data_IF_178336904341
#
_entry.id   IF_178336904341
#
_cell.length_a   1.000
_cell.length_b   1.000
_cell.length_c   1.000
_cell.angle_alpha   90.00
_cell.angle_beta   90.00
_cell.angle_gamma   90.00
#
_symmetry.space_group_name_H-M   'P 1'
#
loop_
_entity.id
_entity.type
_entity.pdbx_description
1 polymer ?
#
# COMPACT_ATOMS: atom_id res chain seq x y z
N UNK A 1 3.11 4.91 -25.63
CA UNK A 1 2.32 5.02 -26.60
C UNK A 1 1.07 6.16 -26.43
N UNK A 2 0.87 6.81 -27.94
CA UNK A 2 0.22 8.23 -27.62
C UNK A 2 -1.29 8.21 -27.25
N UNK A 3 -1.76 8.32 -25.91
CA UNK A 3 -3.11 7.89 -25.58
C UNK A 3 -3.94 8.09 -26.92
N UNK A 4 -5.12 7.44 -27.28
CA UNK A 4 -6.39 7.66 -27.92
C UNK A 4 -7.09 8.44 -27.51
N UNK A 5 -6.96 10.07 -27.63
CA UNK A 5 -8.24 11.28 -27.06
C UNK A 5 -9.49 10.55 -28.15
N UNK A 6 -10.50 9.72 -27.55
CA UNK A 6 -11.36 9.50 -28.25
C UNK A 6 -12.55 9.24 -27.47
N UNK A 7 -12.66 9.42 -26.05
CA UNK A 7 -13.44 10.19 -25.17
C UNK A 7 -13.92 11.80 -25.41
N UNK A 8 -15.28 11.74 -25.12
CA UNK A 8 -16.25 13.07 -25.50
C UNK A 8 -15.75 14.27 -24.36
N UNK A 9 -15.83 13.53 -23.56
CA UNK A 9 -15.79 14.16 -21.73
C UNK A 9 -14.48 14.38 -22.03
N UNK A 10 -13.47 14.10 -22.30
CA UNK A 10 -12.21 14.51 -22.64
C UNK A 10 -11.71 15.30 -23.35
N UNK A 11 -12.61 15.08 -24.72
CA UNK A 11 -12.60 16.49 -25.76
C UNK A 11 -13.01 17.64 -25.34
N UNK A 12 -14.19 17.37 -24.78
CA UNK A 12 -15.25 18.58 -24.13
C UNK A 12 -14.40 19.74 -23.52
N UNK A 13 -13.58 18.68 -22.25
CA UNK A 13 -12.82 19.21 -21.38
C UNK A 13 -11.96 20.13 -21.81
N UNK A 14 -11.08 19.62 -23.18
CA UNK A 14 -10.16 20.46 -23.50
C UNK A 14 -10.47 21.66 -24.90
N UNK A 15 -11.93 21.08 -25.12
CA UNK A 15 -12.12 22.41 -26.10
C UNK A 15 -12.60 23.58 -25.27
N UNK A 16 -13.29 23.08 -23.61
CA UNK A 16 -13.72 24.22 -23.03
C UNK A 16 -12.52 24.99 -22.52
N UNK A 17 -11.19 24.49 -22.31
CA UNK A 17 -10.29 25.30 -21.77
C UNK A 17 -9.59 26.09 -23.24
N UNK A 18 -9.46 25.43 -24.02
CA UNK A 18 -9.51 25.64 -25.37
C UNK A 18 -9.88 27.33 -25.58
N UNK A 19 -11.16 27.47 -25.28
CA UNK A 19 -12.19 28.52 -25.63
C UNK A 19 -11.88 29.61 -24.63
N UNK A 20 -11.69 29.17 -23.24
CA UNK A 20 -11.23 30.35 -22.43
C UNK A 20 -10.22 31.27 -22.52
N UNK A 21 -10.15 32.81 -22.73
CA UNK A 21 -9.27 33.33 -22.47
C UNK A 21 -8.81 33.65 -20.91
N UNK A 22 -7.93 32.79 -21.17
CA UNK A 22 -6.52 32.23 -20.36
C UNK A 22 -5.28 32.16 -20.74
N UNK A 23 -4.39 32.34 -19.93
CA UNK A 23 -2.98 31.94 -19.78
C UNK A 23 -2.51 31.29 -20.49
N UNK A 24 -1.53 30.65 -21.35
CA UNK A 24 -1.09 28.79 -21.67
C UNK A 24 -0.77 28.23 -20.50
N UNK A 25 -0.18 28.89 -19.39
CA UNK A 25 0.23 28.10 -18.21
C UNK A 25 -1.07 28.17 -17.39
N UNK A 26 -1.98 28.98 -17.19
CA UNK A 26 -3.66 28.74 -16.51
C UNK A 26 -4.17 27.57 -17.48
N UNK A 27 -4.04 27.31 -18.76
CA UNK A 27 -4.60 25.65 -19.49
C UNK A 27 -3.98 25.12 -18.98
N UNK A 28 -2.44 25.05 -19.26
CA UNK A 28 -1.94 23.79 -18.48
C UNK A 28 -2.16 23.48 -17.65
N UNK A 29 -2.40 24.28 -15.85
CA UNK A 29 -3.13 24.04 -15.14
C UNK A 29 -4.05 23.16 -14.62
N UNK A 30 -5.53 23.99 -15.30
CA UNK A 30 -6.63 24.13 -15.50
C UNK A 30 -6.69 22.09 -15.83
N UNK A 31 -5.54 21.95 -17.21
CA UNK A 31 -5.49 19.98 -17.54
C UNK A 31 -5.15 19.26 -16.53
N UNK A 32 -3.68 19.84 -16.13
CA UNK A 32 -3.43 18.85 -14.73
C UNK A 32 -4.59 18.98 -13.58
N UNK A 33 -5.53 20.27 -13.40
CA UNK A 33 -6.51 19.95 -12.05
C UNK A 33 -7.03 18.64 -12.63
N UNK A 34 -7.86 19.02 -13.75
CA UNK A 34 -8.70 17.67 -14.08
C UNK A 34 -8.23 16.91 -14.63
N UNK A 35 -7.29 16.38 -14.80
CA UNK A 35 -6.36 15.02 -14.85
C UNK A 35 -6.50 14.53 -13.07
N UNK A 36 -5.71 15.30 -12.09
CA UNK A 36 -5.54 15.15 -10.84
C UNK A 36 -7.50 14.75 -10.18
N UNK A 37 -8.73 15.35 -10.66
CA UNK A 37 -9.70 14.68 -10.49
C UNK A 37 -10.37 13.31 -10.97
N UNK A 38 -9.92 13.12 -12.10
CA UNK A 38 -10.20 11.55 -12.48
C UNK A 38 -9.76 10.69 -11.70
N UNK A 39 -7.59 10.90 -11.56
CA UNK A 39 -7.51 9.95 -10.69
C UNK A 39 -7.27 9.63 -9.38
N UNK A 40 -8.15 10.50 -8.76
CA UNK A 40 -7.95 10.65 -7.06
C UNK A 40 -9.40 9.90 -7.06
N UNK A 41 -10.55 10.07 -7.70
CA UNK A 41 -11.69 9.56 -7.55
C UNK A 41 -12.43 8.62 -9.00
N UNK A 42 -11.49 7.19 -9.09
CA UNK A 42 -11.94 7.14 -10.40
C UNK A 42 -13.20 5.88 -10.40
N UNK A 43 -14.49 6.35 -11.01
CA UNK A 43 -15.27 5.37 -11.32
C UNK A 43 -15.25 4.38 -12.01
N UNK A 44 -14.48 3.69 -13.28
CA UNK A 44 -13.68 3.12 -14.22
C UNK A 44 -12.66 3.64 -14.84
N UNK A 45 -11.89 2.25 -15.12
CA UNK A 45 -10.18 2.41 -15.90
C UNK A 45 -10.41 3.55 -17.11
N UNK A 46 -11.70 3.94 -17.40
CA UNK A 46 -11.31 4.60 -18.84
C UNK A 46 -11.89 6.13 -17.74
N UNK A 47 -12.05 6.46 -17.01
CA UNK A 47 -11.47 7.67 -15.79
C UNK A 47 -9.86 8.21 -15.62
N UNK A 48 -8.87 6.91 -15.32
CA UNK A 48 -7.59 6.73 -15.46
C UNK A 48 -7.04 7.06 -16.88
N UNK A 49 -7.67 6.07 -18.12
CA UNK A 49 -7.16 6.35 -19.12
C UNK A 49 -7.12 7.93 -20.03
N UNK A 50 -8.27 8.65 -19.06
CA UNK A 50 -8.79 10.18 -19.45
C UNK A 50 -7.76 10.96 -18.75
N UNK A 51 -7.31 10.40 -17.52
CA UNK A 51 -6.22 11.16 -16.62
C UNK A 51 -4.81 11.39 -17.16
N UNK A 52 -5.06 10.45 -18.35
CA UNK A 52 -3.47 9.74 -18.25
C UNK A 52 -3.52 11.08 -19.64
N UNK A 53 -4.44 10.77 -20.75
CA UNK A 53 -4.53 11.62 -21.79
C UNK A 53 -3.89 13.22 -21.42
N UNK A 54 -5.25 13.76 -20.11
CA UNK A 54 -5.34 14.88 -20.02
C UNK A 54 -3.70 15.33 -19.40
N UNK A 55 -3.13 14.80 -18.82
CA UNK A 55 -2.03 15.16 -18.41
C UNK A 55 -0.92 15.11 -19.25
N UNK A 56 -0.88 13.77 -20.27
CA UNK A 56 0.02 14.17 -21.89
C UNK A 56 -0.45 15.11 -22.38
N UNK A 57 -1.24 15.61 -22.14
CA UNK A 57 -1.62 17.54 -23.17
C UNK A 57 -1.20 18.54 -22.57
N UNK A 58 -1.33 18.08 -21.22
CA UNK A 58 -0.60 19.18 -20.33
C UNK A 58 0.54 18.79 -20.85
N UNK A 59 1.48 17.62 -20.67
CA UNK A 59 2.84 17.84 -20.93
C UNK A 59 3.19 18.35 -22.34
N UNK A 60 2.49 18.13 -23.52
CA UNK A 60 3.00 18.47 -24.26
C UNK A 60 2.93 20.16 -24.59
N UNK A 61 2.13 21.06 -23.74
CA UNK A 61 1.45 22.56 -24.48
C UNK A 61 2.68 23.11 -23.43
N UNK A 62 3.51 22.33 -22.41
CA UNK A 62 4.75 22.92 -21.94
C UNK A 62 5.91 23.90 -22.27
N UNK A 63 6.04 22.76 -23.41
CA UNK A 63 7.26 22.88 -24.22
C UNK A 63 8.71 22.80 -23.17
N UNK A 64 9.67 23.96 -23.73
CA UNK A 64 10.84 23.88 -22.83
C UNK A 64 10.31 25.05 -21.91
N UNK A 65 9.05 25.92 -21.70
CA UNK A 65 9.61 27.17 -21.11
C UNK A 65 8.39 27.01 -19.73
N UNK A 66 7.67 25.76 -19.36
CA UNK A 66 6.85 25.81 -18.15
C UNK A 66 7.57 24.73 -18.02
N UNK A 67 8.56 24.64 -16.96
CA UNK A 67 9.42 23.51 -16.83
C UNK A 67 9.29 22.49 -15.51
N UNK A 68 8.79 23.15 -14.93
CA UNK A 68 7.80 22.95 -13.46
C UNK A 68 6.28 21.98 -13.60
N UNK A 69 5.97 22.87 -14.43
CA UNK A 69 4.96 21.88 -14.48
C UNK A 69 4.54 21.27 -15.66
N UNK A 70 5.33 20.84 -16.71
CA UNK A 70 6.41 20.03 -17.43
C UNK A 70 6.19 18.56 -16.41
N UNK A 71 6.75 18.86 -15.44
CA UNK A 71 7.47 17.73 -14.52
C UNK A 71 5.95 17.30 -13.77
N UNK A 72 5.29 18.23 -13.07
CA UNK A 72 4.01 18.23 -12.56
C UNK A 72 3.22 16.86 -13.74
N UNK A 73 3.53 17.76 -14.48
CA UNK A 73 2.44 16.75 -15.72
C UNK A 73 2.90 15.37 -15.76
N UNK A 74 4.21 15.21 -15.93
CA UNK A 74 4.92 13.50 -15.97
C UNK A 74 4.56 13.15 -14.73
N UNK A 75 4.57 13.31 -13.77
CA UNK A 75 4.36 12.60 -11.96
C UNK A 75 2.97 12.17 -12.26
N UNK A 76 2.08 13.05 -12.34
CA UNK A 76 0.75 12.74 -12.42
C UNK A 76 0.26 11.67 -13.27
N UNK A 77 0.95 11.33 -14.46
CA UNK A 77 0.93 10.68 -15.52
C UNK A 77 1.51 9.23 -15.20
N UNK A 78 2.58 9.30 -14.31
CA UNK A 78 3.14 8.22 -13.95
C UNK A 78 2.23 7.11 -12.70
N UNK A 79 1.89 8.32 -11.93
CA UNK A 79 1.15 7.67 -10.71
C UNK A 79 -0.39 7.66 -11.24
N UNK A 80 -0.92 7.88 -12.36
CA UNK A 80 -2.03 7.12 -12.89
C UNK A 80 -1.95 5.82 -13.71
N UNK A 81 -0.64 5.86 -14.48
CA UNK A 81 -0.46 4.69 -15.10
C UNK A 81 0.06 3.68 -14.07
N UNK A 82 0.06 3.95 -13.32
CA UNK A 82 0.46 2.64 -12.17
C UNK A 82 -1.06 2.01 -11.30
N UNK A 83 -1.84 2.78 -11.23
CA UNK A 83 -2.97 2.78 -10.97
C UNK A 83 -4.00 2.26 -11.61
N UNK A 84 -3.68 2.10 -12.63
CA UNK A 84 -4.71 1.43 -14.19
C UNK A 84 -5.00 -0.17 -14.02
N UNK A 85 -5.73 -0.86 -13.66
CA UNK A 85 -5.86 -2.26 -13.67
C UNK A 85 -5.51 -2.84 -14.64
N UNK A 86 -5.41 -4.03 -14.38
CA UNK A 86 -4.66 -4.89 -15.74
C UNK A 86 -3.42 -4.54 -15.77
N UNK A 87 -2.34 -3.88 -15.27
CA UNK A 87 -1.71 -3.23 -15.40
C UNK A 87 -0.26 -4.49 -16.09
N UNK A 88 0.17 -4.05 -17.19
CA UNK A 88 1.25 -4.78 -17.72
C UNK A 88 2.30 -4.02 -17.82
N UNK A 89 3.71 -4.77 -17.27
CA UNK A 89 4.97 -4.44 -16.84
C UNK A 89 5.31 -3.16 -17.20
N UNK A 90 4.93 -2.98 -18.97
CA UNK A 90 5.19 -1.89 -19.91
C UNK A 90 4.76 -0.85 -19.27
N UNK A 91 3.60 -0.65 -18.53
CA UNK A 91 2.64 0.63 -18.16
C UNK A 91 3.93 0.93 -16.43
N UNK A 92 3.88 0.10 -15.80
CA UNK A 92 4.66 0.58 -14.59
C UNK A 92 6.33 0.99 -15.17
N UNK A 93 6.64 0.33 -16.25
CA UNK A 93 8.09 0.96 -16.77
C UNK A 93 8.06 2.17 -17.50
N UNK A 94 6.73 2.38 -17.97
CA UNK A 94 6.57 4.29 -18.71
C UNK A 94 6.59 5.08 -16.97
N UNK A 95 5.45 4.64 -15.98
CA UNK A 95 5.31 5.43 -14.73
C UNK A 95 6.86 5.44 -14.08
N UNK A 96 7.53 4.46 -14.27
CA UNK A 96 9.33 4.65 -13.70
C UNK A 96 9.94 5.82 -14.30
N UNK A 97 10.04 5.56 -15.34
CA UNK A 97 10.75 6.29 -16.39
C UNK A 97 9.95 8.05 -16.35
N UNK A 98 8.55 8.18 -16.06
CA UNK A 98 8.24 9.24 -16.19
C UNK A 98 8.76 10.27 -14.45
N UNK A 99 8.70 9.18 -13.70
CA UNK A 99 9.09 9.78 -12.33
C UNK A 99 10.94 9.83 -12.28
N UNK A 100 11.47 8.87 -13.00
CA UNK A 100 13.07 9.37 -12.93
C UNK A 100 13.23 10.65 -13.62
N UNK A 101 12.31 10.61 -14.87
CA UNK A 101 13.11 12.18 -15.33
C UNK A 101 12.55 13.81 -14.93
N UNK A 102 11.41 13.56 -14.40
CA UNK A 102 10.86 14.40 -13.67
C UNK A 102 11.23 15.21 -12.34
N UNK A 103 12.11 14.05 -11.68
CA UNK A 103 12.97 14.14 -10.10
C UNK A 103 13.51 15.12 -9.94
N UNK A 104 14.23 15.57 -10.95
CA UNK A 104 15.62 16.24 -11.02
C UNK A 104 14.78 18.04 -11.52
N UNK A 105 14.04 17.83 -11.86
CA UNK A 105 13.04 19.22 -12.15
C UNK A 105 12.01 19.51 -11.05
N UNK A 106 11.94 18.92 -10.62
CA UNK A 106 11.08 18.81 -9.01
C UNK A 106 11.90 19.21 -7.65
N UNK A 107 13.37 18.32 -7.54
CA UNK A 107 14.18 18.94 -6.84
C UNK A 107 14.96 20.02 -6.52
N UNK A 108 14.88 20.83 -7.90
CA UNK A 108 15.55 22.04 -8.22
C UNK A 108 13.91 22.70 -7.67
N UNK A 109 13.35 22.66 -8.59
CA UNK A 109 11.76 23.70 -9.06
C UNK A 109 10.96 23.90 -7.93
N UNK A 110 10.50 22.63 -7.55
CA UNK A 110 8.88 22.22 -7.05
C UNK A 110 9.36 21.83 -5.10
N UNK A 111 8.19 22.25 -4.68
CA UNK A 111 8.08 22.38 -2.93
C UNK A 111 8.67 20.70 -2.22
N UNK A 112 9.24 20.67 -1.58
CA UNK A 112 10.10 19.16 -0.82
C UNK A 112 8.68 18.06 -1.05
N UNK A 113 7.55 18.63 -0.75
CA UNK A 113 6.41 17.69 -0.40
C UNK A 113 6.27 17.21 -1.54
N UNK A 114 6.30 17.96 -2.71
CA UNK A 114 5.82 17.25 -4.09
C UNK A 114 6.89 16.24 -4.81
N UNK A 115 8.40 16.74 -4.31
CA UNK A 115 9.46 15.73 -4.48
C UNK A 115 9.58 14.48 -3.36
N UNK A 116 9.04 14.72 -2.08
CA UNK A 116 8.71 13.43 -1.40
C UNK A 116 7.41 12.40 -1.93
N UNK A 117 6.36 13.07 -1.80
CA UNK A 117 5.45 12.84 -2.87
C UNK A 117 6.05 11.77 -4.10
N UNK A 118 6.79 12.29 -4.93
CA UNK A 118 7.07 11.97 -6.48
C UNK A 118 8.05 10.55 -5.62
N UNK A 119 8.65 10.48 -4.85
CA UNK A 119 9.98 9.64 -4.06
C UNK A 119 8.97 8.46 -3.54
N UNK A 120 7.75 8.84 -2.56
CA UNK A 120 6.91 7.23 -2.29
C UNK A 120 6.54 6.98 -3.71
N UNK A 121 5.86 7.43 -4.32
CA UNK A 121 5.27 6.81 -5.44
C UNK A 121 5.76 6.23 -6.56
N UNK A 122 7.31 6.95 -6.50
CA UNK A 122 8.80 6.12 -7.66
C UNK A 122 8.67 4.52 -6.86
N UNK A 123 8.83 4.70 -5.26
CA UNK A 123 9.30 3.25 -4.53
C UNK A 123 8.03 2.75 -5.09
N UNK A 124 6.65 2.81 -4.75
CA UNK A 124 5.67 2.02 -4.78
C UNK A 124 5.90 0.95 -6.44
N UNK A 125 6.06 1.86 -7.06
CA UNK A 125 6.31 1.49 -8.67
C UNK A 125 7.94 0.60 -8.65
N UNK A 126 8.65 0.99 -8.26
CA UNK A 126 9.65 0.20 -8.35
C UNK A 126 9.39 -1.23 -7.41
N UNK A 127 8.68 -1.25 -6.28
CA UNK A 127 8.42 -2.32 -5.85
C UNK A 127 7.46 -3.53 -6.72
N UNK A 128 6.51 -2.75 -6.98
CA UNK A 128 5.62 -4.00 -8.11
C UNK A 128 6.40 -4.30 -9.40
N UNK A 129 7.80 -3.64 -9.87
CA UNK A 129 8.69 -3.63 -10.66
C UNK A 129 9.29 -4.78 -10.60
N UNK A 130 9.66 -5.55 -9.08
CA UNK A 130 10.42 -6.46 -8.18
C UNK A 130 10.44 -8.31 -9.08
N UNK A 131 8.72 -8.22 -8.72
CA UNK A 131 9.16 -9.73 -9.11
C UNK A 131 9.18 -10.64 -10.65
N UNK A 132 9.30 -9.12 -11.59
CA UNK A 132 9.16 -8.99 -12.82
C UNK A 132 10.73 -9.13 -13.31
N UNK A 133 11.74 -8.48 -12.25
CA UNK A 133 13.27 -8.82 -12.18
C UNK A 133 12.98 -7.70 -13.06
N UNK A 134 12.29 -6.03 -12.91
CA UNK A 134 13.14 -4.61 -13.33
C UNK A 134 12.99 -3.76 -12.68
N UNK A 135 13.04 -4.09 -11.37
CA UNK A 135 13.51 -2.98 -10.14
C UNK A 135 13.98 -4.25 -9.37
N UNK A 136 14.89 -3.57 -8.21
CA UNK A 136 15.76 -4.16 -7.27
C UNK A 136 14.69 -3.42 -5.86
N UNK A 137 14.51 -4.18 -5.25
CA UNK A 137 13.82 -4.00 -3.77
C UNK A 137 14.35 -2.78 -3.43
N UNK A 138 15.70 -2.92 -3.08
CA UNK A 138 16.72 -2.02 -2.64
C UNK A 138 16.13 -0.14 -3.14
N UNK A 139 16.20 -0.32 -4.45
CA UNK A 139 16.03 1.03 -4.96
C UNK A 139 14.59 1.53 -4.48
N UNK A 140 13.73 0.67 -4.70
CA UNK A 140 12.23 0.95 -3.59
C UNK A 140 12.58 1.34 -2.39
N UNK A 141 13.52 1.24 -1.40
CA UNK A 141 13.32 0.99 0.04
C UNK A 141 14.28 2.64 0.09
N UNK A 142 15.19 2.64 -0.73
CA UNK A 142 15.69 4.10 -1.06
C UNK A 142 15.05 5.08 -1.18
N UNK A 143 14.19 5.37 -2.07
CA UNK A 143 13.16 6.44 -2.86
C UNK A 143 11.89 6.61 -1.11
N UNK A 144 11.72 5.15 -0.41
CA UNK A 144 11.31 5.57 0.70
C UNK A 144 11.75 6.40 1.74
N UNK A 145 13.07 6.04 1.83
CA UNK A 145 13.88 6.73 2.59
C UNK A 145 14.09 8.61 2.09
N UNK A 146 14.30 8.43 1.04
CA UNK A 146 13.85 9.88 0.61
C UNK A 146 13.04 10.71 0.63
N UNK A 147 11.90 10.09 1.01
CA UNK A 147 10.68 10.71 1.05
C UNK A 147 10.11 10.92 2.62
N UNK A 148 10.93 10.07 3.57
CA UNK A 148 11.15 10.26 5.12
C UNK A 148 11.79 11.40 5.33
N UNK A 149 12.77 11.53 4.64
CA UNK A 149 13.58 13.08 4.45
C UNK A 149 12.57 14.56 4.94
N UNK A 150 11.74 14.23 4.01
CA UNK A 150 10.31 15.47 4.16
C UNK A 150 8.81 14.99 5.10
N UNK A 151 8.51 13.76 4.93
CA UNK A 151 7.32 13.11 5.49
C UNK A 151 7.62 12.85 6.45
N UNK A 152 8.23 13.49 7.48
CA UNK A 152 8.71 13.30 9.58
C UNK A 152 7.20 12.63 10.12
N UNK A 153 7.13 12.15 11.35
CA UNK A 153 6.02 11.60 11.81
C UNK A 153 5.60 13.15 12.67
N UNK A 154 6.23 14.31 12.58
CA UNK A 154 5.49 15.62 13.23
C UNK A 154 4.77 16.53 12.64
N UNK A 155 4.93 15.99 11.31
CA UNK A 155 4.41 17.07 10.11
C UNK A 155 3.32 16.37 9.25
N UNK A 156 3.87 14.92 8.97
CA UNK A 156 2.84 14.31 8.26
C UNK A 156 3.18 12.87 8.77
N UNK A 157 2.54 12.29 9.76
CA UNK A 157 1.95 11.21 10.72
C UNK A 157 1.73 10.61 9.96
N UNK A 158 0.49 10.50 8.71
CA UNK A 158 -0.15 9.68 7.89
C UNK A 158 0.91 9.01 7.20
N UNK A 159 1.56 10.01 6.13
CA UNK A 159 2.95 9.32 4.97
C UNK A 159 3.88 8.96 6.14
N UNK A 160 4.38 8.78 6.93
CA UNK A 160 5.49 8.45 7.81
C UNK A 160 4.66 7.10 8.41
N UNK A 161 3.92 6.76 8.27
CA UNK A 161 3.08 5.12 8.76
C UNK A 161 3.14 4.41 7.64
N UNK A 162 2.99 5.27 6.65
CA UNK A 162 2.43 4.40 4.99
C UNK A 162 4.47 4.20 4.60
N UNK A 163 4.62 5.00 4.35
CA UNK A 163 6.47 5.19 4.60
C UNK A 163 7.02 3.53 4.87
N UNK A 164 7.32 3.74 6.36
CA UNK A 164 7.48 2.45 7.00
C UNK A 164 6.99 1.69 6.89
N UNK A 165 5.23 1.12 6.88
CA UNK A 165 4.46 0.04 6.50
C UNK A 165 5.13 -0.57 4.82
N UNK A 166 5.83 0.14 4.13
CA UNK A 166 5.63 0.30 2.74
C UNK A 166 7.50 -0.38 2.25
N UNK A 167 8.36 0.28 3.40
CA UNK A 167 9.81 -0.24 3.92
C UNK A 167 9.70 -1.71 4.49
N UNK A 168 8.66 -2.05 5.64
CA UNK A 168 8.81 -3.10 5.84
C UNK A 168 7.87 -4.35 5.04
N UNK A 169 7.39 -3.75 4.51
CA UNK A 169 6.34 -4.73 3.19
C UNK A 169 7.16 -5.36 2.28
N UNK A 170 8.75 -4.24 1.69
CA UNK A 170 9.73 -4.34 0.60
C UNK A 170 10.60 -5.41 1.54
N UNK A 171 10.75 -4.98 2.83
CA UNK A 171 11.65 -5.73 3.64
C UNK A 171 11.35 -7.51 3.26
N UNK A 172 9.94 -7.77 3.89
CA UNK A 172 9.27 -9.54 3.22
C UNK A 172 9.47 -9.84 2.75
N UNK A 173 9.07 -8.79 0.82
CA UNK A 173 8.98 -9.53 -0.36
C UNK A 173 10.75 -9.80 -1.21
N UNK A 174 11.44 -9.21 -0.52
CA UNK A 174 12.75 -10.02 -0.74
C UNK A 174 13.03 -11.38 -0.69
N UNK A 175 13.72 -11.38 -2.63
CA UNK A 175 13.67 -12.99 -2.40
C UNK A 175 14.19 -14.04 -1.36
N UNK A 176 13.97 -15.03 -1.27
CA UNK A 176 14.62 -15.88 0.24
C UNK A 176 15.48 -16.63 -0.39
N UNK A 177 16.77 -15.98 -0.77
CA UNK A 177 18.77 -16.45 -0.57
C UNK A 177 18.93 -16.71 0.48
N UNK A 178 18.80 -17.75 0.84
CA UNK A 178 18.73 -18.56 1.96
C UNK A 178 20.21 -17.92 3.06
N UNK A 179 20.28 -16.71 3.10
CA UNK A 179 21.36 -16.71 4.33
C UNK A 179 21.12 -15.45 5.31
N UNK A 180 20.38 -14.52 4.64
CA UNK A 180 19.91 -13.12 5.31
C UNK A 180 18.76 -13.02 5.48
N UNK A 181 17.66 -14.13 5.86
CA UNK A 181 16.18 -14.15 5.81
C UNK A 181 15.67 -13.45 7.51
N UNK A 182 16.47 -14.29 8.44
CA UNK A 182 16.13 -13.14 9.22
C UNK A 182 16.77 -11.88 9.64
N UNK A 183 17.80 -11.41 9.22
CA UNK A 183 17.86 -10.01 9.05
C UNK A 183 16.49 -9.29 8.16
N UNK A 184 16.37 -9.57 7.41
CA UNK A 184 15.09 -8.99 6.53
C UNK A 184 13.91 -8.95 7.32
N UNK A 185 13.35 -9.84 7.74
CA UNK A 185 12.49 -10.02 8.44
C UNK A 185 12.48 -8.80 9.99
N UNK A 186 13.64 -9.19 10.29
CA UNK A 186 13.69 -8.81 11.66
C UNK A 186 13.68 -6.96 11.03
N UNK A 187 14.38 -6.50 9.65
CA UNK A 187 14.06 -5.26 9.84
C UNK A 187 12.90 -5.03 9.32
N UNK A 188 12.03 -5.68 9.00
CA UNK A 188 10.46 -5.34 8.56
C UNK A 188 10.09 -5.12 9.57
N UNK A 189 9.91 -5.93 11.42
CA UNK A 189 9.63 -5.69 12.52
C UNK A 189 9.88 -4.58 12.73
N UNK A 190 11.66 -4.06 13.14
CA UNK A 190 11.86 -3.13 13.15
C UNK A 190 11.54 -1.83 12.54
N UNK A 191 11.13 -1.72 10.94
CA UNK A 191 10.13 -0.69 10.80
C UNK A 191 8.88 0.11 10.98
N UNK A 192 8.18 -1.39 11.67
CA UNK A 192 6.77 -1.64 12.42
C UNK A 192 6.79 -0.81 13.10
N UNK A 193 7.94 -1.36 14.17
CA UNK A 193 8.11 -1.04 15.82
C UNK A 193 8.70 0.79 15.53
N UNK A 194 9.20 1.25 14.38
CA UNK A 194 10.36 2.87 14.76
C UNK A 194 9.30 3.66 14.20
N UNK A 195 7.55 3.06 13.63
CA UNK A 195 6.58 4.17 13.23
C UNK A 195 6.05 4.26 14.64
N UNK A 196 5.66 2.63 15.03
CA UNK A 196 4.78 2.57 16.51
C UNK A 196 5.42 3.69 17.69
N UNK A 197 6.52 3.91 17.63
CA UNK A 197 7.30 5.16 18.71
C UNK A 197 6.42 6.44 18.28
N UNK A 198 5.99 6.73 17.53
CA UNK A 198 5.20 7.95 17.62
C UNK A 198 3.85 7.68 16.68
N UNK A 199 3.46 7.02 16.14
CA UNK A 199 1.94 6.72 16.39
C UNK A 199 1.45 5.62 16.76
N UNK A 200 0.24 6.17 17.10
CA UNK A 200 -0.51 5.43 18.92
C UNK A 200 -1.72 5.66 18.36
N UNK A 201 -1.93 4.77 19.04
CA UNK A 201 -4.11 4.61 19.52
C UNK A 201 -4.60 5.97 19.43
N UNK A 202 -4.37 6.77 20.18
CA UNK A 202 -5.29 8.08 20.68
C UNK A 202 -5.26 9.16 19.11
N UNK A 203 -3.89 9.99 18.69
CA UNK A 203 -3.49 10.75 17.56
C UNK A 203 -3.63 10.58 16.31
N UNK A 204 -3.49 8.58 16.07
CA UNK A 204 -3.14 8.34 14.94
C UNK A 204 -3.59 6.66 14.71
N UNK A 205 -5.32 6.95 14.83
CA UNK A 205 -5.90 5.33 15.62
C UNK A 205 -6.15 4.38 14.37
N UNK A 206 -5.72 4.82 12.94
CA UNK A 206 -6.20 4.40 11.48
C UNK A 206 -4.95 3.48 11.26
N UNK A 207 -3.73 4.63 11.24
CA UNK A 207 -2.38 4.57 11.01
C UNK A 207 -2.17 3.19 12.11
N UNK A 208 -2.47 3.40 13.15
CA UNK A 208 -1.61 2.61 14.46
C UNK A 208 -2.20 1.05 14.57
N UNK A 209 -3.79 1.37 13.79
CA UNK A 209 -4.13 -0.34 13.78
C UNK A 209 -3.57 -0.87 12.54
N UNK A 210 -3.41 -0.25 11.35
CA UNK A 210 -2.64 -0.60 10.43
C UNK A 210 -1.56 -1.04 10.44
N UNK A 211 -0.86 -0.93 11.13
CA UNK A 211 0.93 -0.77 11.37
C UNK A 211 1.28 -1.57 12.81
N UNK A 212 0.05 -2.23 13.90
CA UNK A 212 -0.20 -3.11 14.80
C UNK A 212 -0.45 -4.31 13.91
N UNK A 213 -1.80 -4.35 12.63
CA UNK A 213 -1.97 -5.47 12.42
C UNK A 213 -0.61 -6.37 11.34
N UNK A 214 0.16 -5.13 10.21
CA UNK A 214 1.09 -5.87 9.99
C UNK A 214 2.24 -5.98 10.71
N UNK A 215 2.36 -5.78 11.53
CA UNK A 215 3.24 -6.11 12.89
C UNK A 215 3.23 -7.40 13.06
N UNK A 216 1.94 -7.62 13.71
CA UNK A 216 1.41 -9.06 13.66
C UNK A 216 1.40 -9.84 12.83
N UNK A 217 1.47 -9.80 11.25
CA UNK A 217 1.87 -10.63 10.31
C UNK A 217 2.94 -10.92 9.95
N UNK A 218 3.96 -10.01 10.02
CA UNK A 218 5.68 -9.95 10.12
C UNK A 218 5.97 -10.75 11.40
N UNK A 219 5.82 -10.64 12.55
CA UNK A 219 5.68 -11.46 13.33
C UNK A 219 5.56 -12.79 13.45
N UNK A 220 4.66 -13.20 13.01
CA UNK A 220 4.11 -14.67 12.72
C UNK A 220 4.59 -15.53 11.96
N UNK A 221 4.81 -14.39 10.77
CA UNK A 221 5.71 -15.38 9.42
C UNK A 221 7.36 -15.36 9.91
N UNK A 222 7.59 -14.82 10.73
CA UNK A 222 9.14 -14.60 11.40
C UNK A 222 9.36 -15.79 11.62
N UNK A 223 10.52 -15.96 10.53
CA UNK A 223 11.30 -17.22 11.29
C UNK A 223 12.42 -17.08 12.32
N UNK A 224 12.37 -17.97 13.24
CA UNK A 224 12.98 -17.75 14.37
C UNK A 224 13.20 -19.04 15.00
N UNK A 225 13.97 -18.74 16.13
CA UNK A 225 13.93 -20.30 17.23
C UNK A 225 12.64 -19.80 18.64
N UNK A 226 12.60 -18.84 18.50
CA UNK A 226 11.47 -18.28 19.57
C UNK A 226 9.78 -18.11 18.47
N UNK A 227 9.41 -19.05 17.69
CA UNK A 227 8.01 -19.02 17.01
C UNK A 227 7.12 -18.67 18.05
N UNK A 228 6.80 -19.46 19.15
CA UNK A 228 6.07 -19.02 20.30
C UNK A 228 6.24 -17.73 20.81
N UNK A 229 6.86 -16.76 21.35
CA UNK A 229 6.67 -16.08 21.42
C UNK A 229 6.46 -14.87 20.35
N UNK A 230 6.91 -15.15 19.16
CA UNK A 230 6.75 -14.25 18.07
C UNK A 230 5.23 -14.29 17.91
N UNK A 231 4.37 -15.96 17.81
CA UNK A 231 3.03 -15.77 17.84
C UNK A 231 2.18 -15.14 19.42
N UNK A 232 2.95 -15.00 20.23
CA UNK A 232 2.68 -13.69 21.48
C UNK A 232 2.27 -13.07 21.19
N UNK A 233 3.81 -12.06 20.60
CA UNK A 233 3.41 -10.37 20.10
C UNK A 233 2.52 -10.53 19.23
N UNK A 234 2.68 -11.52 18.06
CA UNK A 234 1.75 -11.07 17.17
C UNK A 234 0.12 -11.01 17.39
N UNK A 235 -0.36 -11.90 18.32
CA UNK A 235 -1.57 -12.06 19.18
C UNK A 235 -1.96 -10.56 20.22
N UNK A 236 -0.91 -10.07 20.32
CA UNK A 236 -0.87 -8.49 21.68
C UNK A 236 -1.18 -7.63 20.22
N UNK A 237 -0.05 -7.31 18.87
CA UNK A 237 -0.56 -6.71 18.18
C UNK A 237 -1.90 -6.62 17.17
N UNK A 238 -2.24 -7.57 17.27
CA UNK A 238 -3.59 -8.07 16.46
C UNK A 238 -4.71 -7.23 17.76
N UNK A 239 -4.84 -7.90 19.01
CA UNK A 239 -5.18 -6.97 19.54
C UNK A 239 -5.77 -5.79 19.98
N UNK A 240 -4.07 -4.93 19.81
CA UNK A 240 -3.78 -3.75 19.34
C UNK A 240 -4.39 -3.12 18.54
N UNK A 241 -5.05 -3.45 17.33
CA UNK A 241 -4.99 -3.37 16.03
C UNK A 241 -7.08 -3.74 16.05
N UNK A 242 -7.36 -4.08 17.09
CA UNK A 242 -9.29 -4.52 17.16
C UNK A 242 -9.66 -3.68 18.43
N UNK A 243 -8.79 -2.44 19.10
CA UNK A 243 -8.91 -1.22 19.46
C UNK A 243 -9.91 -0.38 18.56
N UNK A 244 -9.12 -0.52 17.33
CA UNK A 244 -9.68 0.64 16.75
C UNK A 244 -10.36 -0.36 15.23
N UNK A 245 -10.12 -1.08 14.70
CA UNK A 245 -11.18 -1.67 13.81
C UNK A 245 -12.22 -2.93 14.46
N UNK A 246 -13.37 -2.76 13.52
CA UNK A 246 -14.39 -3.65 14.59
C UNK A 246 -15.75 -3.74 13.59
N UNK A 247 -16.16 -4.32 13.70
CA UNK A 247 -17.16 -4.68 12.26
C UNK A 247 -18.26 -4.07 11.53
N UNK A 248 -18.33 -3.05 12.31
CA UNK A 248 -19.43 -1.57 12.58
C UNK A 248 -18.91 -1.13 11.12
N UNK A 249 -17.32 -0.52 12.02
CA UNK A 249 -17.28 0.62 11.24
C UNK A 249 -16.39 0.39 9.85
N UNK A 250 -15.42 -0.71 10.17
CA UNK A 250 -14.26 -0.98 9.74
C UNK A 250 -14.86 -2.54 9.05
N UNK A 251 -15.72 -3.14 8.90
CA UNK A 251 -15.86 -4.31 9.05
C UNK A 251 -14.59 -5.57 7.70
N UNK A 252 -14.48 -4.83 7.15
CA UNK A 252 -13.74 -5.79 6.33
C UNK A 252 -11.96 -5.81 6.47
N UNK A 253 -11.27 -4.88 7.24
CA UNK A 253 -9.96 -4.62 8.32
C UNK A 253 -10.78 -5.40 9.43
N UNK A 254 -11.34 -5.42 10.28
CA UNK A 254 -11.69 -6.32 11.16
C UNK A 254 -11.47 -7.99 10.93
N UNK A 255 -11.82 -8.24 9.78
CA UNK A 255 -12.36 -9.84 9.39
C UNK A 255 -10.91 -10.23 9.03
N UNK A 256 -10.07 -9.37 8.37
CA UNK A 256 -8.77 -9.46 8.06
C UNK A 256 -8.13 -9.90 9.40
N UNK A 257 -8.24 -9.12 10.23
CA UNK A 257 -7.52 -8.70 11.75
C UNK A 257 -7.27 -9.61 12.06
N UNK A 258 -8.88 -10.67 12.38
CA UNK A 258 -9.52 -11.78 13.36
C UNK A 258 -9.39 -13.01 12.68
N UNK A 259 -9.25 -12.58 11.29
CA UNK A 259 -8.61 -14.05 10.81
C UNK A 259 -6.78 -14.36 10.65
N UNK A 260 -6.25 -13.43 10.51
CA UNK A 260 -4.61 -13.12 10.99
C UNK A 260 -4.62 -13.70 13.01
N UNK A 261 -5.14 -13.23 13.08
CA UNK A 261 -5.46 -13.52 15.04
C UNK A 261 -5.51 -15.20 15.24
N UNK A 262 -6.29 -15.73 14.60
CA UNK A 262 -6.80 -17.01 14.69
C UNK A 262 -5.75 -17.73 13.57
N UNK A 263 -5.11 -17.57 12.51
CA UNK A 263 -3.67 -18.35 12.42
C UNK A 263 -2.64 -18.63 13.41
N UNK A 264 -2.71 -17.35 14.24
CA UNK A 264 -1.61 -17.74 15.28
C UNK A 264 -1.93 -18.22 16.28
N UNK A 265 -3.16 -18.20 16.45
CA UNK A 265 -3.74 -19.14 17.91
C UNK A 265 -3.65 -20.39 17.37
N UNK A 266 -4.19 -20.65 16.12
CA UNK A 266 -3.93 -22.51 15.84
C UNK A 266 -2.81 -22.56 15.58
N UNK A 267 -1.52 -22.22 15.93
CA UNK A 267 -0.28 -22.73 15.83
C UNK A 267 0.70 -22.25 18.13
N UNK A 268 -0.79 -21.92 18.37
CA UNK A 268 -0.28 -22.13 19.76
C UNK A 268 -0.59 -22.82 20.78
N UNK A 269 -0.03 -23.14 21.46
CA UNK A 269 -0.57 -24.11 22.67
C UNK A 269 -1.58 -23.13 23.51
N UNK A 270 -2.59 -23.88 24.36
CA UNK A 270 -3.32 -23.23 25.58
C UNK A 270 -2.36 -22.63 26.91
N UNK A 271 -1.53 -23.56 27.01
CA UNK A 271 -0.22 -23.13 28.15
C UNK A 271 0.89 -22.69 27.19
N UNK A 272 1.53 -21.87 27.29
CA UNK A 272 3.54 -21.49 26.84
C UNK A 272 3.44 -22.26 27.81
N UNK A 273 3.44 -22.66 29.24
CA UNK A 273 4.28 -22.92 29.62
C UNK A 273 4.49 -24.62 30.01
N UNK A 274 3.34 -25.34 29.29
CA UNK A 274 3.22 -26.84 29.22
C UNK A 274 2.45 -27.51 27.38
N UNK A 275 3.30 -26.74 26.46
CA UNK A 275 2.64 -26.89 25.27
C UNK A 275 2.31 -28.12 24.92
N UNK A 276 2.81 -28.79 25.39
CA UNK A 276 2.35 -30.81 25.72
C UNK A 276 0.87 -30.96 26.10
N UNK A 277 0.67 -30.04 26.66
CA UNK A 277 -1.41 -30.00 27.15
C UNK A 277 -2.21 -30.07 25.48
N UNK A 278 -1.60 -29.73 24.45
CA UNK A 278 -2.43 -29.29 23.59
C UNK A 278 -2.75 -27.56 23.34
N UNK A 279 -3.70 -27.51 22.58
CA UNK A 279 -4.66 -26.02 21.90
C UNK A 279 -6.02 -26.01 22.02
N UNK A 280 -6.48 -27.44 22.18
CA UNK A 280 -8.03 -27.27 22.35
C UNK A 280 -9.05 -25.53 22.61
N UNK A 281 -8.74 -25.39 23.77
CA UNK A 281 -8.96 -23.55 23.38
C UNK A 281 -8.83 -22.56 22.42
N UNK A 282 -7.59 -22.50 21.84
CA UNK A 282 -7.22 -21.46 21.04
C UNK A 282 -7.81 -22.03 19.84
N UNK A 283 -7.98 -23.74 19.46
CA UNK A 283 -8.40 -24.12 18.05
C UNK A 283 -9.80 -23.74 18.14
N UNK A 284 -10.19 -23.90 19.24
CA UNK A 284 -11.98 -23.43 19.20
C UNK A 284 -12.20 -21.83 19.20
N UNK A 285 -11.38 -21.09 19.33
CA UNK A 285 -11.56 -19.27 19.26
C UNK A 285 -10.69 -19.44 17.88
N UNK A 286 -9.89 -19.87 17.11
CA UNK A 286 -9.66 -19.76 16.05
C UNK A 286 -10.80 -19.73 15.13
N UNK A 287 -11.31 -21.04 15.50
CA UNK A 287 -12.92 -21.77 14.61
C UNK A 287 -13.95 -20.53 14.46
N UNK A 288 -14.25 -19.95 15.71
CA UNK A 288 -15.19 -18.73 15.66
C UNK A 288 -14.76 -17.49 15.07
N UNK A 289 -13.40 -17.30 15.35
CA UNK A 289 -12.91 -15.94 14.44
C UNK A 289 -12.37 -16.22 12.51
N UNK A 290 -12.56 -17.56 12.18
CA UNK A 290 -12.73 -17.86 11.22
C UNK A 290 -14.17 -17.86 10.40
N UNK A 291 -14.80 -18.63 11.15
CA UNK A 291 -16.26 -17.98 10.99
C UNK A 291 -16.86 -16.93 11.13
N UNK A 292 -16.41 -15.95 11.73
CA UNK A 292 -17.19 -14.84 11.90
C UNK A 292 -16.50 -13.78 10.73
N UNK A 293 -15.26 -14.01 10.35
CA UNK A 293 -14.31 -13.49 8.74
C UNK A 293 -14.84 -13.81 7.81
N UNK A 294 -15.31 -15.06 7.85
CA UNK A 294 -15.53 -15.35 6.44
C UNK A 294 -17.27 -15.35 6.40
N UNK A 295 -18.45 -14.57 7.56
CA UNK A 295 -19.41 -14.16 6.97
C UNK A 295 -19.04 -12.98 6.67
N UNK A 296 -18.61 -12.29 7.35
CA UNK A 296 -17.90 -10.79 7.01
C UNK A 296 -17.80 -10.52 5.32
N UNK A 297 -16.57 -11.60 5.01
CA UNK A 297 -16.27 -11.15 3.57
C UNK A 297 -17.16 -11.56 2.77
N UNK A 298 -18.06 -12.73 2.79
CA UNK A 298 -19.14 -13.15 2.21
C UNK A 298 -19.88 -11.57 1.65
N UNK A 299 -20.28 -11.36 2.90
CA UNK A 299 -21.64 -10.46 3.10
C UNK A 299 -21.33 -8.99 2.26
N UNK A 300 -19.80 -9.22 2.06
CA UNK A 300 -18.71 -7.71 1.59
C UNK A 300 -18.25 -8.27 0.15
N UNK A 301 -19.28 -9.36 -0.40
CA UNK A 301 -18.76 -9.68 -1.85
C UNK A 301 -16.62 -9.95 -2.01
N UNK A 302 -16.59 -10.16 -0.61
CA UNK A 302 -14.73 -10.66 -0.81
C UNK A 302 -14.92 -12.45 -0.89
N UNK A 303 -14.83 -12.50 -2.75
CA UNK A 303 -14.88 -13.72 -2.90
C UNK A 303 -13.89 -14.75 -2.81
N UNK A 304 -12.61 -13.86 -3.06
CA UNK A 304 -11.06 -15.08 -2.39
C UNK A 304 -10.95 -15.20 -1.27
N UNK A 305 -11.28 -13.71 -0.30
CA UNK A 305 -10.71 -13.73 1.04
C UNK A 305 -11.51 -14.45 1.94
N UNK A 306 -13.25 -14.88 1.49
CA UNK A 306 -14.09 -15.71 1.77
C UNK A 306 -13.11 -17.26 1.69
N UNK A 307 -12.71 -17.50 0.69
CA UNK A 307 -12.46 -18.75 0.19
C UNK A 307 -11.30 -19.09 1.25
N UNK A 308 -10.47 -18.22 0.72
CA UNK A 308 -9.34 -18.39 2.00
C UNK A 308 -9.15 -18.89 3.30
N UNK A 309 -10.42 -17.93 3.74
CA UNK A 309 -10.71 -18.22 5.38
C UNK A 309 -11.75 -19.35 5.43
N UNK A 310 -12.14 -19.62 4.34
CA UNK A 310 -13.54 -21.22 4.28
C UNK A 310 -12.45 -22.19 4.53
N UNK A 311 -11.18 -22.30 3.61
CA UNK A 311 -10.13 -23.51 4.13
C UNK A 311 -9.46 -23.62 5.16
N UNK A 312 -8.79 -22.25 5.88
CA UNK A 312 -8.32 -22.38 7.10
C UNK A 312 -9.51 -22.72 8.14
N UNK A 313 -10.74 -22.30 8.13
CA UNK A 313 -12.00 -22.88 8.89
C UNK A 313 -11.58 -24.95 8.72
N UNK A 314 -11.81 -25.24 7.42
CA UNK A 314 -11.57 -26.90 7.28
C UNK A 314 -10.94 -27.23 8.07
N UNK A 315 -9.30 -26.48 8.07
CA UNK A 315 -8.16 -27.50 8.46
C UNK A 315 -8.27 -27.17 10.04
N UNK A 316 -8.65 -26.09 10.82
CA UNK A 316 -9.07 -25.99 12.29
C UNK A 316 -10.20 -26.89 12.18
N UNK A 317 -10.82 -27.43 12.10
CA UNK A 317 -12.13 -28.45 11.72
C UNK A 317 -11.35 -29.69 11.89
N UNK A 318 -10.75 -30.26 11.13
CA UNK A 318 -9.37 -31.28 11.12
C UNK A 318 -8.86 -31.54 12.10
N UNK A 319 -8.06 -30.29 12.29
CA UNK A 319 -7.15 -30.27 13.27
C UNK A 319 -8.07 -31.06 15.09
N UNK A 320 -9.26 -30.19 15.05
CA UNK A 320 -10.14 -30.04 16.22
C UNK A 320 -10.49 -32.11 16.70
N UNK A 321 -10.24 -32.65 15.62
CA UNK A 321 -11.21 -33.89 15.43
C UNK A 321 -10.12 -34.76 15.18
N UNK A 322 -8.48 -34.43 15.75
CA UNK A 322 -7.24 -35.16 15.44
C UNK A 322 -6.84 -35.70 16.94
#
# INVERSE_FOLDING_TARGET
MTPSITDSAVKAAIAAIASESATMEEKIQMLIEIAQGFQKKPKTAQDLRNAVSLYYRAYEMCGEEYTLLKARAQVGMAGTLQIIPDVGTELLLQAKVGYEEALPTLQQLALPEEVAEAQMNLGLVLQSLVPFNLARITDSIQAYHEALRVFTWQDYPQEYAILYNNIAIAYLSMPLASEREYLRQGLAVQSFEVALKHINLIDHPREYAMLQNNLGNALQYLVSSHPLENNLRAIAAYNEALKVRNPKDTPLEYANTISNKANALFNLPDDPEKPENGNSNNLLQAHNYYQEAWQIFTQHQQIEQAEVVAQALQDVEAEMMS
#
